data_IF_278637756859
#
_entry.id   IF_278637756859
#
_cell.length_a   1.000
_cell.length_b   1.000
_cell.length_c   1.000
_cell.angle_alpha   90.00
_cell.angle_beta   90.00
_cell.angle_gamma   90.00
#
_symmetry.space_group_name_H-M   'P 1'
#
loop_
_entity.id
_entity.type
_entity.pdbx_description
1 polymer ?
#
# COMPACT_ATOMS: atom_id res chain seq x y z
N UNK A 1 -4.71 -6.66 9.94
CA UNK A 1 -4.07 -6.57 8.03
C UNK A 1 -3.63 -5.36 8.29
N UNK A 2 -3.99 -4.63 6.80
CA UNK A 2 -3.32 -3.67 6.72
C UNK A 2 -2.87 -2.51 7.79
N UNK A 3 -3.64 -2.58 8.21
CA UNK A 3 -3.46 -1.50 9.93
C UNK A 3 -2.25 -2.06 10.46
N UNK A 4 -2.38 -3.16 10.55
CA UNK A 4 -1.14 -3.54 11.29
C UNK A 4 0.28 -3.72 10.78
N UNK A 5 -0.27 -4.05 9.11
CA UNK A 5 1.16 -4.07 8.43
C UNK A 5 2.01 -2.49 8.27
N UNK A 6 1.30 -1.17 8.22
CA UNK A 6 1.71 -0.06 8.40
C UNK A 6 1.90 -0.22 9.86
N UNK A 7 1.37 -0.62 10.60
CA UNK A 7 2.44 0.04 12.30
C UNK A 7 3.51 -1.12 12.19
N UNK A 8 3.43 -2.21 12.01
CA UNK A 8 4.96 -2.96 11.65
C UNK A 8 5.78 -1.92 10.79
N UNK A 9 5.67 -1.78 9.80
CA UNK A 9 6.26 -0.99 9.10
C UNK A 9 6.91 -0.02 9.83
N UNK A 10 6.22 0.56 9.97
CA UNK A 10 6.81 1.80 11.13
C UNK A 10 7.43 1.60 12.36
N UNK A 11 7.56 0.57 12.81
CA UNK A 11 8.03 0.20 14.40
C UNK A 11 9.48 -0.28 13.75
N UNK A 12 9.56 -0.80 12.61
CA UNK A 12 11.03 -1.43 11.50
C UNK A 12 11.44 0.01 11.20
N UNK A 13 10.97 1.11 11.06
CA UNK A 13 11.59 2.16 10.44
C UNK A 13 11.42 2.13 9.32
N UNK A 14 10.58 1.62 8.19
CA UNK A 14 10.31 1.64 7.22
C UNK A 14 9.58 2.97 6.90
N UNK A 15 9.97 3.41 5.81
CA UNK A 15 8.98 4.78 4.76
C UNK A 15 8.42 4.42 3.96
N UNK A 16 8.62 3.10 3.32
CA UNK A 16 7.87 3.03 1.77
C UNK A 16 7.57 1.14 2.12
N UNK A 17 6.20 0.92 2.17
CA UNK A 17 5.13 -0.32 2.40
C UNK A 17 4.62 -0.89 1.06
N UNK A 18 4.79 -1.81 0.41
CA UNK A 18 4.01 -2.59 -0.79
C UNK A 18 3.39 -3.73 -0.37
N UNK A 19 2.13 -3.60 -1.13
CA UNK A 19 0.82 -4.12 -0.47
C UNK A 19 0.33 -5.12 -1.73
N UNK A 20 0.73 -6.46 -1.98
CA UNK A 20 0.36 -7.08 -2.92
C UNK A 20 -1.33 -7.25 -2.85
N UNK A 21 -2.03 -6.97 -3.93
CA UNK A 21 -3.36 -7.75 -3.69
C UNK A 21 -3.87 -8.25 -5.33
N UNK A 22 -2.94 -8.47 -6.31
CA UNK A 22 -2.90 -9.54 -7.01
C UNK A 22 -4.16 -8.32 -8.08
N UNK A 23 -3.72 -8.92 -9.72
CA UNK A 23 -4.65 -8.44 -10.42
C UNK A 23 -5.89 -8.32 -11.13
N UNK A 24 -6.36 -9.08 -9.90
CA UNK A 24 -7.58 -9.78 -10.15
C UNK A 24 -9.12 -8.53 -10.32
N UNK A 25 -10.09 -8.41 -10.07
CA UNK A 25 -11.43 -7.90 -10.20
C UNK A 25 -10.82 -6.54 -9.86
N UNK A 26 -10.07 -5.70 -9.30
CA UNK A 26 -10.01 -4.31 -9.11
C UNK A 26 -10.60 -3.85 -7.73
N UNK A 27 -11.49 -4.85 -7.10
CA UNK A 27 -12.46 -4.37 -6.17
C UNK A 27 -11.18 -4.38 -4.51
N UNK A 28 -9.95 -5.24 -4.60
CA UNK A 28 -9.35 -5.13 -3.51
C UNK A 28 -8.23 -4.30 -3.59
N UNK A 29 -7.64 -3.91 -5.46
CA UNK A 29 -7.11 -3.04 -5.35
C UNK A 29 -7.42 -1.28 -4.72
N UNK A 30 -8.81 -1.32 -5.10
CA UNK A 30 -9.84 -0.11 -4.89
C UNK A 30 -10.01 -0.10 -3.31
N UNK A 31 -9.69 -0.84 -2.37
CA UNK A 31 -10.57 -0.75 -1.28
C UNK A 31 -8.94 -0.65 -0.83
N UNK A 32 -8.16 -1.16 -0.89
CA UNK A 32 -6.54 -0.79 -0.07
C UNK A 32 -6.17 0.67 -0.10
N UNK A 33 -5.82 0.85 -1.82
CA UNK A 33 -6.08 2.24 -2.13
C UNK A 33 -6.84 3.08 -1.34
N UNK A 34 -8.06 2.91 -1.25
CA UNK A 34 -8.77 3.82 0.01
C UNK A 34 -8.07 3.74 1.12
N UNK A 35 -8.43 2.89 1.41
CA UNK A 35 -7.83 2.83 2.90
C UNK A 35 -6.61 3.40 3.32
N UNK A 36 -5.17 3.29 2.33
CA UNK A 36 -3.85 3.76 2.79
C UNK A 36 -4.04 5.12 2.23
N UNK A 37 -5.00 5.89 1.64
CA UNK A 37 -5.33 6.99 1.37
C UNK A 37 -5.85 7.97 2.33
N UNK A 38 -6.68 7.31 3.29
CA UNK A 38 -7.40 7.63 4.72
C UNK A 38 -6.64 7.40 5.98
N UNK A 39 -5.66 6.74 5.56
CA UNK A 39 -4.72 6.71 6.74
C UNK A 39 -3.86 8.21 7.04
N UNK A 40 -4.01 8.44 8.31
CA UNK A 40 -3.07 9.70 8.63
C UNK A 40 -1.51 9.11 8.50
N UNK A 41 -0.83 7.74 8.52
CA UNK A 41 0.09 7.89 8.82
C UNK A 41 0.76 7.25 7.58
N UNK A 42 0.02 6.92 6.29
CA UNK A 42 0.33 7.17 4.90
C UNK A 42 0.71 8.74 4.25
N UNK A 43 1.75 9.42 3.87
CA UNK A 43 1.52 10.56 3.37
C UNK A 43 1.39 10.53 1.85
N UNK A 44 1.67 8.89 1.04
CA UNK A 44 1.40 9.05 -0.36
C UNK A 44 0.81 7.79 -0.65
N UNK A 45 0.23 7.69 -2.01
CA UNK A 45 0.08 6.20 -2.03
C UNK A 45 -0.24 5.83 -3.84
N UNK A 46 0.60 4.96 -4.46
CA UNK A 46 0.30 4.86 -6.08
C UNK A 46 0.30 3.37 -6.30
N UNK A 47 -0.25 2.88 -7.47
CA UNK A 47 0.00 1.68 -7.83
C UNK A 47 1.33 1.74 -8.46
N UNK A 48 1.84 0.29 -8.16
CA UNK A 48 3.08 -0.30 -8.90
C UNK A 48 3.54 0.07 -9.99
N UNK A 49 4.67 0.47 -10.47
CA UNK A 49 5.05 0.64 -11.99
C UNK A 49 5.45 -0.50 -12.05
N UNK A 50 6.50 -0.25 -13.65
CA UNK A 50 7.01 -1.66 -14.40
C UNK A 50 8.00 -1.78 -13.49
N UNK A 51 8.31 -3.54 -13.06
CA UNK A 51 9.40 -3.22 -12.75
C UNK A 51 9.33 -3.59 -11.03
N UNK A 52 7.74 -3.69 -10.32
CA UNK A 52 7.56 -3.14 -9.30
C UNK A 52 6.21 -3.91 -8.58
N UNK A 53 5.89 -4.93 -9.52
CA UNK A 53 4.52 -5.66 -9.66
C UNK A 53 3.17 -5.12 -10.19
N UNK A 54 3.18 -4.00 -10.89
CA UNK A 54 2.53 -3.48 -11.65
C UNK A 54 1.58 -3.07 -11.23
N UNK A 55 0.27 -3.17 -11.94
CA UNK A 55 -1.16 -3.21 -11.08
C UNK A 55 -1.76 -3.92 -9.90
N UNK A 56 -0.75 -5.45 -9.66
CA UNK A 56 -0.88 -6.09 -8.77
C UNK A 56 -0.54 -6.09 -7.13
N UNK A 57 -0.02 -4.60 -7.66
CA UNK A 57 1.08 -4.18 -5.67
C UNK A 57 0.47 -2.23 -6.11
N UNK A 58 0.19 -1.79 -4.47
CA UNK A 58 0.11 -0.61 -3.88
C UNK A 58 1.51 -0.50 -3.33
N UNK A 59 1.59 0.95 -3.87
CA UNK A 59 2.95 1.31 -3.01
C UNK A 59 2.19 2.79 -1.89
N UNK A 60 2.86 2.42 -1.11
CA UNK A 60 2.64 3.32 -0.16
C UNK A 60 3.81 4.03 0.55
N UNK A 61 4.08 5.18 0.40
CA UNK A 61 4.88 6.07 1.15
C UNK A 61 4.75 6.56 3.00
N UNK A 62 5.48 6.36 3.73
CA UNK A 62 4.89 6.47 4.90
C UNK A 62 5.29 7.70 5.17
N UNK A 63 4.93 8.56 6.01
CA UNK A 63 5.52 10.18 6.83
C UNK A 63 6.53 9.61 7.99
#
# INVERSE_FOLDING_TARGET
>A
MVDKYIDDALRAGMKTIRIVHGKGTGVLRKRVTEYLKNDYRVDSVRIGEWGEGDTGVSIAELK
#
